data_IF_432859534643
#
_entry.id   IF_432859534643
#
_cell.length_a   1.000
_cell.length_b   1.000
_cell.length_c   1.000
_cell.angle_alpha   90.00
_cell.angle_beta   90.00
_cell.angle_gamma   90.00
#
_symmetry.space_group_name_H-M   'P 1'
#
loop_
_entity.id
_entity.type
_entity.pdbx_description
1 polymer ?
#
# COMPACT_ATOMS: atom_id res chain seq x y z
N UNK A 1 6.05 13.86 -41.40
CA UNK A 1 6.51 14.16 -39.55
C UNK A 1 6.74 13.27 -38.25
N UNK A 2 7.68 12.76 -38.38
CA UNK A 2 7.30 11.46 -37.57
C UNK A 2 7.63 12.27 -35.90
N UNK A 3 6.72 12.02 -35.19
CA UNK A 3 6.84 12.58 -33.74
C UNK A 3 7.92 12.03 -33.02
N UNK A 4 8.64 12.67 -32.83
CA UNK A 4 9.82 11.66 -31.99
C UNK A 4 9.29 11.41 -30.40
N UNK A 5 9.24 9.97 -30.10
CA UNK A 5 9.23 9.67 -28.84
C UNK A 5 9.81 10.57 -27.82
N UNK A 6 9.02 11.20 -26.71
CA UNK A 6 9.55 11.49 -25.85
C UNK A 6 10.80 11.01 -24.94
N UNK A 7 11.65 11.50 -24.43
CA UNK A 7 13.32 11.04 -24.05
C UNK A 7 12.63 10.66 -22.19
N UNK A 8 13.50 9.71 -21.80
CA UNK A 8 13.08 9.27 -20.40
C UNK A 8 13.02 10.08 -19.42
N UNK A 9 13.43 11.43 -18.87
CA UNK A 9 13.31 12.18 -18.22
C UNK A 9 11.90 13.21 -18.55
N UNK A 10 11.26 13.49 -20.09
CA UNK A 10 9.86 14.14 -20.21
C UNK A 10 8.99 12.88 -19.10
N UNK A 11 9.05 11.50 -19.77
CA UNK A 11 8.55 10.50 -19.80
C UNK A 11 7.96 10.29 -18.41
N UNK A 12 9.71 10.40 -17.11
CA UNK A 12 9.37 10.50 -15.66
C UNK A 12 8.38 11.63 -15.31
N UNK A 13 9.02 12.58 -15.68
CA UNK A 13 8.41 14.17 -15.49
C UNK A 13 6.82 13.96 -15.54
N UNK A 14 5.99 13.49 -16.52
CA UNK A 14 4.98 13.35 -16.43
C UNK A 14 4.25 12.54 -15.85
N UNK A 15 4.92 11.49 -15.64
CA UNK A 15 4.31 9.96 -14.29
C UNK A 15 4.35 10.58 -13.18
N UNK A 16 5.38 11.37 -12.69
CA UNK A 16 5.50 12.15 -11.30
C UNK A 16 4.10 12.99 -11.02
N UNK A 17 3.84 14.09 -12.12
CA UNK A 17 2.98 14.83 -12.71
C UNK A 17 1.46 14.11 -12.28
N UNK A 18 1.61 12.87 -13.03
CA UNK A 18 0.06 12.28 -12.76
C UNK A 18 -0.11 11.77 -11.55
N UNK A 19 0.84 11.09 -11.13
CA UNK A 19 0.77 10.68 -9.47
C UNK A 19 0.60 11.74 -8.79
N UNK A 20 1.07 13.03 -8.79
CA UNK A 20 0.72 14.13 -7.90
C UNK A 20 -0.78 14.64 -8.20
N UNK A 21 -1.83 14.59 -9.54
CA UNK A 21 -2.73 15.09 -9.74
C UNK A 21 -3.78 13.40 -8.61
N UNK A 22 -2.85 12.42 -9.03
CA UNK A 22 -3.97 11.51 -8.14
C UNK A 22 -3.71 11.77 -6.56
N UNK A 23 -3.50 12.17 -6.15
CA UNK A 23 -2.58 12.27 -4.74
C UNK A 23 -3.59 13.57 -4.35
N UNK A 24 -3.81 14.51 -5.17
CA UNK A 24 -4.52 15.87 -5.02
C UNK A 24 -6.46 15.49 -4.93
N UNK A 25 -7.16 14.35 -5.97
CA UNK A 25 -7.81 14.03 -5.94
C UNK A 25 -8.24 12.80 -4.66
N UNK A 26 -7.18 11.71 -3.99
CA UNK A 26 -7.88 11.27 -3.21
C UNK A 26 -7.86 12.15 -1.86
N UNK A 27 -6.90 13.52 -1.78
CA UNK A 27 -7.09 14.09 -0.51
C UNK A 27 -8.88 14.91 -0.69
N UNK A 28 -8.85 15.15 -1.88
CA UNK A 28 -10.27 15.93 -1.64
C UNK A 28 -11.50 14.63 -1.37
N UNK A 29 -11.22 13.61 -2.14
CA UNK A 29 -12.08 12.75 -1.32
C UNK A 29 -12.08 11.93 -0.61
N UNK A 30 -10.98 11.90 0.51
CA UNK A 30 -10.45 11.72 1.57
C UNK A 30 -11.60 12.40 2.55
N UNK A 31 -12.30 14.03 2.03
CA UNK A 31 -13.14 15.18 2.72
C UNK A 31 -14.31 14.44 2.58
N UNK A 32 -14.39 14.43 0.94
CA UNK A 32 -15.92 13.96 1.13
C UNK A 32 -16.55 12.78 1.98
N UNK A 33 -15.41 11.73 1.72
CA UNK A 33 -15.73 10.61 2.40
C UNK A 33 -15.69 10.44 3.86
N UNK A 34 -15.37 11.21 4.58
CA UNK A 34 -15.04 11.52 5.77
C UNK A 34 -16.40 11.49 6.45
N UNK A 35 -17.74 12.23 5.31
CA UNK A 35 -18.84 12.61 6.07
C UNK A 35 -19.72 11.17 5.97
N UNK A 36 -18.83 10.20 5.23
CA UNK A 36 -19.92 8.65 4.86
C UNK A 36 -19.38 7.88 5.76
N UNK A 37 -18.47 8.48 6.74
CA UNK A 37 -17.88 6.76 7.53
C UNK A 37 -19.04 6.89 8.70
N UNK A 38 -19.83 5.69 8.52
CA UNK A 38 -20.99 5.04 9.48
C UNK A 38 -19.89 4.37 10.85
N UNK A 39 -18.82 3.44 10.57
CA UNK A 39 -18.37 3.05 11.51
C UNK A 39 -16.95 2.97 11.91
N UNK A 40 -16.81 2.35 13.18
CA UNK A 40 -15.44 2.84 13.30
C UNK A 40 -14.20 1.89 12.30
N UNK A 41 -14.44 0.96 12.01
CA UNK A 41 -13.60 0.26 10.59
C UNK A 41 -13.36 1.69 9.80
N UNK A 42 -14.64 1.51 9.26
CA UNK A 42 -14.23 2.66 8.14
C UNK A 42 -13.33 4.07 8.82
N UNK A 43 -13.81 4.70 9.82
CA UNK A 43 -12.74 5.82 10.44
C UNK A 43 -11.17 5.18 10.37
N UNK A 44 -11.25 4.09 10.41
CA UNK A 44 -9.58 3.38 10.76
C UNK A 44 -9.05 3.26 9.22
N UNK A 45 -9.78 2.88 8.36
CA UNK A 45 -9.80 2.89 6.95
C UNK A 45 -9.45 4.38 6.06
N UNK A 46 -10.12 5.12 7.19
CA UNK A 46 -9.91 6.86 6.22
C UNK A 46 -8.41 7.26 6.96
N UNK A 47 -8.12 6.70 8.21
CA UNK A 47 -6.68 7.13 8.43
C UNK A 47 -5.83 6.59 7.85
N UNK A 48 -5.70 5.47 7.52
CA UNK A 48 -4.74 4.58 6.60
C UNK A 48 -4.99 5.17 5.77
N UNK A 49 -5.93 5.79 4.86
CA UNK A 49 -5.89 6.19 3.57
C UNK A 49 -5.32 7.71 3.42
N UNK A 50 -5.34 7.80 4.31
CA UNK A 50 -4.28 9.94 4.84
C UNK A 50 -2.97 9.39 5.19
N UNK A 51 -2.56 8.31 6.01
CA UNK A 51 -0.84 7.77 5.74
C UNK A 51 -0.47 7.38 4.47
N UNK A 52 -1.68 6.76 3.78
CA UNK A 52 -1.33 6.17 3.01
C UNK A 52 -0.67 7.57 1.64
N UNK A 53 -1.62 8.73 1.43
CA UNK A 53 -1.76 9.76 0.65
C UNK A 53 -0.44 10.25 1.44
N UNK A 54 0.15 10.62 2.41
CA UNK A 54 2.04 10.71 2.99
C UNK A 54 2.43 10.06 2.35
N UNK A 55 2.65 8.82 2.23
CA UNK A 55 4.01 8.38 1.97
C UNK A 55 3.80 8.29 -0.04
N UNK A 56 2.58 8.83 -0.51
CA UNK A 56 2.80 9.00 -2.24
C UNK A 56 3.46 10.42 -2.29
N UNK A 57 2.75 11.15 -1.17
CA UNK A 57 3.28 12.47 -0.96
C UNK A 57 4.56 12.64 -1.24
N UNK A 58 5.29 11.81 -0.33
CA UNK A 58 6.77 11.75 -0.18
C UNK A 58 7.85 11.06 -1.59
N UNK A 59 6.81 9.74 -1.93
CA UNK A 59 7.48 9.54 -3.45
C UNK A 59 7.56 11.01 -4.43
N UNK A 60 6.33 11.43 -4.56
CA UNK A 60 6.49 12.69 -5.69
C UNK A 60 7.67 13.59 -5.09
N UNK A 61 7.40 13.68 -3.69
CA UNK A 61 8.27 15.08 -3.15
C UNK A 61 9.89 14.31 -3.36
N UNK A 62 10.04 13.12 -3.29
CA UNK A 62 11.71 12.66 -3.10
C UNK A 62 11.62 12.64 -4.52
N UNK A 63 11.65 12.01 -5.34
CA UNK A 63 11.40 11.88 -7.14
C UNK A 63 11.87 13.45 -7.92
N UNK A 64 11.20 14.12 -7.53
CA UNK A 64 11.27 15.61 -7.30
C UNK A 64 12.18 16.22 -7.30
N UNK A 65 12.86 16.28 -5.89
CA UNK A 65 13.71 16.81 -5.30
C UNK A 65 15.43 15.74 -5.75
N UNK A 66 15.17 14.29 -5.84
CA UNK A 66 17.07 14.33 -6.06
C UNK A 66 16.36 12.42 -6.46
N UNK A 67 16.52 12.52 -7.86
CA UNK A 67 15.54 10.96 -8.41
C UNK A 67 16.59 9.89 -7.60
N UNK A 68 17.86 10.47 -7.41
CA UNK A 68 19.24 9.17 -6.61
C UNK A 68 19.07 8.50 -5.67
N UNK A 69 17.62 9.01 -4.98
CA UNK A 69 17.33 9.11 -3.65
C UNK A 69 16.33 7.55 -3.25
N UNK A 70 17.27 6.02 -3.85
CA UNK A 70 16.11 4.86 -4.33
C UNK A 70 15.71 4.56 -3.03
N UNK A 71 16.65 3.73 -1.75
CA UNK A 71 15.82 3.15 -1.06
C UNK A 71 14.87 3.53 0.20
N UNK A 72 14.83 4.89 0.18
CA UNK A 72 13.76 5.61 0.69
C UNK A 72 12.34 5.80 -0.02
N UNK A 73 12.92 5.78 -1.02
CA UNK A 73 11.45 5.75 -2.41
C UNK A 73 11.03 3.89 -2.46
N UNK A 74 11.93 3.20 -2.23
CA UNK A 74 11.55 1.69 -2.37
C UNK A 74 10.65 1.33 -1.27
N UNK A 75 11.21 2.09 0.46
CA UNK A 75 10.48 2.35 1.30
C UNK A 75 9.00 2.61 1.41
N UNK A 76 8.90 3.69 0.98
CA UNK A 76 7.87 4.75 0.70
C UNK A 76 6.39 3.62 -0.44
N UNK A 77 6.82 3.58 -1.52
CA UNK A 77 6.79 2.77 -2.32
C UNK A 77 5.67 1.63 -1.90
N UNK A 78 6.83 0.93 -1.18
CA UNK A 78 6.10 -0.69 -0.34
C UNK A 78 5.01 -0.09 0.49
N UNK A 79 5.43 0.57 1.68
CA UNK A 79 4.93 0.75 2.65
C UNK A 79 2.88 1.14 2.19
N UNK A 80 3.15 2.49 1.25
CA UNK A 80 2.10 3.15 0.11
C UNK A 80 0.71 1.53 -0.04
N UNK A 81 1.84 0.95 -1.26
CA UNK A 81 1.26 -0.23 -1.55
C UNK A 81 0.63 -1.40 -0.38
N UNK A 82 1.29 -1.75 0.46
CA UNK A 82 0.98 -2.56 1.67
C UNK A 82 -0.50 -2.21 2.45
N UNK A 83 -0.13 -0.68 2.80
CA UNK A 83 -1.70 0.21 3.22
C UNK A 83 -3.02 -0.19 2.25
N UNK A 84 -2.87 -0.01 1.55
CA UNK A 84 -3.68 0.16 0.22
C UNK A 84 -4.11 -1.39 0.03
N UNK A 85 -3.46 -2.05 0.23
CA UNK A 85 -3.78 -3.44 -0.12
C UNK A 85 -4.30 -4.42 1.00
N UNK A 86 -3.89 -3.40 1.90
CA UNK A 86 -4.86 -4.15 3.46
C UNK A 86 -6.01 -3.33 4.05
N UNK A 87 -6.31 -2.10 3.77
CA UNK A 87 -7.32 -1.24 3.69
C UNK A 87 -8.37 -1.87 3.08
N UNK A 88 -8.02 -2.24 1.37
CA UNK A 88 -8.77 -2.71 0.83
C UNK A 88 -9.22 -4.01 1.37
N UNK A 89 -8.33 -4.80 1.83
CA UNK A 89 -8.67 -6.38 2.71
C UNK A 89 -9.30 -5.91 3.61
N UNK A 90 -9.65 -4.92 4.51
CA UNK A 90 -9.93 -4.45 5.74
C UNK A 90 -11.86 -4.27 5.16
N UNK A 91 -11.43 -3.72 3.95
CA UNK A 91 -13.13 -3.04 3.80
C UNK A 91 -14.09 -3.95 3.08
N UNK A 92 -13.38 -5.21 1.83
CA UNK A 92 -14.09 -5.86 1.06
C UNK A 92 -14.10 -7.21 1.17
N UNK A 93 -13.02 -7.90 1.57
CA UNK A 93 -12.64 -9.14 2.37
C UNK A 93 -12.92 -9.82 1.01
N UNK A 94 -13.09 -11.01 1.44
CA UNK A 94 -13.50 -12.59 0.53
C UNK A 94 -14.82 -12.92 0.06
N UNK A 95 -15.90 -12.04 0.94
CA UNK A 95 -17.12 -12.99 1.25
C UNK A 95 -17.99 -12.16 -0.23
N UNK A 96 -19.00 -13.14 -0.77
CA UNK A 96 -20.28 -13.01 -1.35
C UNK A 96 -21.14 -11.71 -0.72
N UNK A 97 -22.38 -11.66 -1.07
CA UNK A 97 -23.41 -10.42 -0.43
C UNK A 97 -24.12 -10.57 0.64
N UNK A 98 -24.01 -10.55 1.60
CA UNK A 98 -25.22 -10.18 2.43
C UNK A 98 -24.70 -9.76 3.95
N UNK A 99 -25.27 -8.32 4.57
CA UNK A 99 -25.31 -7.09 4.88
C UNK A 99 -24.42 -7.59 6.67
N UNK A 100 -25.59 -7.70 7.07
CA UNK A 100 -25.19 -8.58 8.73
C UNK A 100 -23.72 -9.57 8.44
N UNK A 101 -23.58 -10.89 7.92
CA UNK A 101 -22.71 -11.27 7.63
C UNK A 101 -21.02 -10.80 7.65
N UNK A 102 -21.39 -10.00 6.39
CA UNK A 102 -19.80 -9.14 6.14
C UNK A 102 -20.03 -8.26 7.20
N UNK A 103 -20.93 -7.39 8.15
CA UNK A 103 -20.51 -6.83 8.78
C UNK A 103 -19.49 -7.34 10.25
N UNK A 104 -20.30 -8.73 10.77
CA UNK A 104 -19.38 -9.50 11.41
C UNK A 104 -18.09 -9.50 11.11
N UNK A 105 -18.09 -10.12 9.89
CA UNK A 105 -16.60 -10.61 8.93
C UNK A 105 -15.68 -9.25 9.26
N UNK A 106 -16.24 -8.29 8.78
CA UNK A 106 -15.26 -7.15 8.72
C UNK A 106 -14.90 -6.50 10.66
N UNK A 107 -15.57 -6.85 10.99
CA UNK A 107 -15.49 -6.77 12.63
C UNK A 107 -14.52 -7.39 13.19
N UNK A 108 -14.06 -8.46 12.54
CA UNK A 108 -13.33 -9.54 13.21
C UNK A 108 -11.92 -9.26 12.21
N UNK A 109 -11.92 -8.79 11.04
CA UNK A 109 -10.97 -8.47 10.36
C UNK A 109 -10.15 -7.00 10.90
N UNK A 110 -11.04 -6.17 11.60
CA UNK A 110 -10.72 -5.12 11.99
C UNK A 110 -10.10 -5.42 13.49
N UNK A 111 -10.46 -6.56 14.13
CA UNK A 111 -9.44 -6.59 15.16
C UNK A 111 -8.42 -7.41 14.62
N UNK A 112 -8.25 -7.96 13.87
CA UNK A 112 -6.82 -8.82 13.31
C UNK A 112 -5.66 -7.65 13.07
N UNK A 113 -6.32 -6.45 12.43
CA UNK A 113 -5.42 -5.94 12.10
C UNK A 113 -4.64 -4.37 13.42
N UNK A 114 -6.10 -4.72 14.50
CA UNK A 114 -5.29 -3.80 15.45
C UNK A 114 -4.50 -4.75 16.46
N UNK A 115 -5.06 -5.63 16.28
CA UNK A 115 -3.84 -7.05 17.16
C UNK A 115 -2.63 -7.05 16.69
N UNK A 116 -2.79 -7.37 15.34
CA UNK A 116 -1.35 -7.10 14.44
C UNK A 116 -0.42 -6.16 14.83
N UNK A 117 -0.80 -4.81 14.43
CA UNK A 117 -0.35 -3.80 14.71
C UNK A 117 0.28 -3.41 16.57
N UNK A 118 -0.31 -3.98 17.61
CA UNK A 118 0.15 -3.93 18.51
C UNK A 118 0.84 -4.93 18.98
N UNK A 119 0.64 -5.89 18.57
CA UNK A 119 2.22 -7.01 18.47
C UNK A 119 3.54 -6.74 18.03
N UNK A 120 3.13 -5.82 16.55
CA UNK A 120 4.65 -5.34 16.00
C UNK A 120 5.10 -4.55 16.79
N UNK A 121 4.01 -3.79 17.49
CA UNK A 121 4.60 -2.39 18.30
C UNK A 121 5.81 -2.71 19.88
N UNK A 122 4.96 -3.99 20.25
CA UNK A 122 5.57 -5.00 21.21
C UNK A 122 6.89 -5.56 21.30
N UNK A 123 6.84 -6.50 19.58
CA UNK A 123 8.03 -6.87 19.72
C UNK A 123 9.31 -5.98 19.05
N UNK A 124 9.01 -4.74 18.56
CA UNK A 124 10.08 -3.27 18.28
C UNK A 124 10.40 -3.13 19.39
N UNK A 125 9.89 -2.84 20.86
CA UNK A 125 10.12 -2.67 21.75
C UNK A 125 10.86 -3.68 22.59
N UNK A 126 10.94 -4.71 22.50
CA UNK A 126 11.47 -6.18 23.18
C UNK A 126 12.72 -5.71 22.45
N UNK A 127 13.06 -5.85 20.94
CA UNK A 127 13.94 -5.67 20.33
C UNK A 127 15.08 -4.49 20.65
N UNK A 128 14.31 -3.48 21.50
CA UNK A 128 15.09 -1.93 21.53
C UNK A 128 15.86 -2.70 22.98
N UNK A 129 14.83 -3.34 23.96
CA UNK A 129 15.38 -3.24 25.27
C UNK A 129 16.08 -4.68 25.41
N UNK A 130 16.47 -5.90 24.16
CA UNK A 130 17.47 -6.11 24.04
C UNK A 130 18.75 -5.45 23.44
N UNK A 131 18.47 -4.99 22.85
CA UNK A 131 20.06 -4.26 22.31
C UNK A 131 20.25 -2.83 23.26
N UNK A 132 19.70 -3.00 24.72
CA UNK A 132 19.69 -1.98 25.56
C UNK A 132 19.52 -0.27 25.07
N UNK A 133 18.74 -0.53 24.32
CA UNK A 133 18.51 1.00 23.70
C UNK A 133 16.77 1.44 24.63
N UNK A 134 17.07 3.11 24.72
CA UNK A 134 15.47 3.39 25.58
C UNK A 134 14.31 3.35 24.66
N UNK A 135 13.58 2.31 25.13
CA UNK A 135 12.53 1.95 24.17
C UNK A 135 10.94 2.62 25.03
N UNK A 136 11.47 4.04 25.89
CA UNK A 136 10.05 4.39 26.62
C UNK A 136 8.96 5.01 25.46
N UNK A 137 9.23 5.24 24.53
CA UNK A 137 8.48 6.15 23.26
C UNK A 137 7.76 4.62 22.76
N UNK A 138 8.24 3.80 22.80
CA UNK A 138 7.94 2.21 21.79
C UNK A 138 6.78 1.68 22.48
N UNK A 139 6.87 2.15 24.14
CA UNK A 139 6.43 0.54 24.96
C UNK A 139 5.30 1.48 25.37
N UNK A 140 5.19 2.99 25.52
CA UNK A 140 3.33 3.95 25.29
C UNK A 140 2.82 3.46 24.08
N UNK A 141 3.73 3.34 23.07
CA UNK A 141 2.74 3.39 21.46
C UNK A 141 2.30 2.11 21.54
N UNK A 142 2.94 0.69 22.13
CA UNK A 142 2.71 -0.86 22.36
C UNK A 142 1.47 -0.57 23.44
N UNK A 143 1.48 -0.20 24.43
CA UNK A 143 0.47 0.12 25.20
C UNK A 143 -0.91 0.70 24.53
N UNK A 144 -1.04 1.69 24.01
CA UNK A 144 -1.60 2.19 23.24
C UNK A 144 -2.77 1.64 22.42
N UNK A 145 -1.82 0.67 21.61
CA UNK A 145 -2.35 -0.36 20.58
C UNK A 145 -3.25 -1.27 21.40
N UNK A 146 -2.89 -1.92 22.42
CA UNK A 146 -3.30 -2.58 23.27
C UNK A 146 -5.00 -2.43 24.03
N UNK A 147 -4.76 -1.21 24.04
CA UNK A 147 -5.63 -0.40 25.11
C UNK A 147 -7.25 0.30 24.09
N UNK A 148 -6.15 0.25 22.87
CA UNK A 148 -7.24 0.21 21.52
C UNK A 148 -7.73 -0.71 21.35
N UNK A 149 -7.02 -2.20 21.15
CA UNK A 149 -7.79 -3.48 20.64
C UNK A 149 -8.56 -3.90 22.19
N UNK A 150 -8.39 -3.25 23.30
CA UNK A 150 -9.42 -3.83 24.70
C UNK A 150 -10.58 -2.85 24.08
N UNK A 151 -10.74 -1.48 23.82
CA UNK A 151 -11.84 -0.81 23.67
C UNK A 151 -12.58 -0.93 22.37
N UNK A 152 -11.83 -1.55 21.41
CA UNK A 152 -13.04 -1.76 20.16
C UNK A 152 -13.25 -3.24 20.11
N UNK A 153 -12.64 -4.28 20.91
CA UNK A 153 -13.07 -5.76 21.29
C UNK A 153 -14.31 -5.14 21.76
N UNK A 154 -14.68 -4.80 22.80
CA UNK A 154 -15.48 -4.35 23.75
C UNK A 154 -16.70 -3.55 22.81
N UNK A 155 -16.91 -2.79 22.14
CA UNK A 155 -17.02 -2.25 21.37
C UNK A 155 -18.12 -2.93 20.64
N UNK A 156 -17.58 -4.50 20.14
CA UNK A 156 -17.84 -5.27 19.43
C UNK A 156 -18.98 -6.69 20.08
N UNK A 157 -18.83 -6.16 20.98
CA UNK A 157 -19.53 -7.05 22.26
C UNK A 157 -18.61 -8.43 22.54
N UNK A 158 -17.42 -8.11 22.39
CA UNK A 158 -16.42 -9.49 22.41
C UNK A 158 -15.49 -9.28 23.35
N UNK A 159 -16.11 -8.66 24.77
CA UNK A 159 -15.00 -8.14 25.67
C UNK A 159 -14.61 -9.29 26.24
N UNK A 160 -14.86 -10.59 26.35
CA UNK A 160 -14.23 -11.40 27.28
C UNK A 160 -14.02 -12.68 26.19
N UNK A 161 -13.56 -12.52 24.91
CA UNK A 161 -12.91 -13.59 24.11
C UNK A 161 -11.32 -13.06 24.34
N UNK A 162 -10.83 -14.27 24.97
CA UNK A 162 -9.57 -14.52 24.75
C UNK A 162 -9.38 -15.52 23.66
N UNK A 163 -9.26 -15.41 23.04
CA UNK A 163 -9.35 -16.38 21.25
C UNK A 163 -8.80 -15.39 20.63
N UNK A 164 -6.99 -15.84 20.71
CA UNK A 164 -5.99 -15.46 19.78
C UNK A 164 -6.70 -15.05 18.38
N UNK A 165 -7.33 -13.64 17.52
CA UNK A 165 -7.28 -13.95 16.49
C UNK A 165 -6.47 -14.52 15.36
N UNK A 166 -7.49 -14.84 14.48
CA UNK A 166 -6.06 -15.71 13.15
C UNK A 166 -5.11 -13.85 12.98
N UNK A 167 -3.82 -14.06 12.24
CA UNK A 167 -3.33 -12.83 11.88
C UNK A 167 -4.31 -12.93 10.25
N UNK A 168 -3.57 -11.65 10.34
CA UNK A 168 -4.26 -10.97 8.78
C UNK A 168 -3.01 -12.09 7.91
N UNK A 169 -4.23 -11.87 6.88
CA UNK A 169 -3.41 -13.33 5.33
C UNK A 169 -2.06 -12.37 5.01
N UNK A 170 -1.69 -13.02 5.01
CA UNK A 170 0.17 -12.42 3.76
C UNK A 170 -0.23 -11.97 2.50
N UNK A 171 0.30 -11.02 1.80
CA UNK A 171 0.53 -9.97 1.34
C UNK A 171 -0.18 -11.09 -0.27
N UNK A 172 0.69 -11.85 -0.65
CA UNK A 172 0.95 -12.77 -1.79
C UNK A 172 -1.12 -13.53 -1.77
N UNK A 173 -0.94 -13.39 -0.50
CA UNK A 173 -2.90 -14.29 -0.17
C UNK A 173 -3.60 -13.62 -0.90
N UNK A 174 -3.95 -11.97 -0.46
CA UNK A 174 -4.56 -10.94 -0.55
C UNK A 174 -4.41 -10.65 -2.16
N UNK A 175 -2.93 -10.83 -2.58
CA UNK A 175 -3.19 -10.81 -4.36
C UNK A 175 -3.68 -11.86 -4.58
N UNK A 176 -3.88 -13.18 -4.30
CA UNK A 176 -4.01 -14.15 -5.11
C UNK A 176 -5.61 -13.89 -5.06
N UNK A 177 -5.73 -13.56 -4.21
CA UNK A 177 -7.72 -13.26 -3.92
C UNK A 177 -8.12 -12.65 -4.60
N UNK A 178 -6.93 -11.26 -5.36
CA UNK A 178 -7.55 -10.17 -6.26
C UNK A 178 -7.01 -10.40 -7.58
N UNK A 179 -6.77 -11.95 -8.11
CA UNK A 179 -6.09 -12.00 -9.19
C UNK A 179 -5.40 -10.64 -9.73
N UNK A 180 -3.86 -10.20 -8.56
CA UNK A 180 -3.78 -9.50 -9.00
C UNK A 180 -1.98 -10.25 -8.18
N UNK A 181 -1.62 -11.48 -8.93
CA UNK A 181 -0.15 -12.35 -8.14
C UNK A 181 0.90 -11.37 -9.00
N UNK A 182 0.74 -10.91 -9.89
CA UNK A 182 1.67 -10.32 -11.28
C UNK A 182 2.42 -8.98 -10.03
N UNK A 183 1.56 -8.44 -9.52
CA UNK A 183 2.07 -7.50 -8.40
C UNK A 183 3.00 -7.73 -7.24
N UNK A 184 2.83 -8.97 -6.45
CA UNK A 184 3.89 -9.75 -5.87
C UNK A 184 4.96 -9.77 -6.22
N UNK A 185 5.65 -9.56 -7.52
CA UNK A 185 7.40 -9.41 -7.78
C UNK A 185 7.45 -8.04 -7.29
N UNK A 186 6.90 -7.30 -7.74
CA UNK A 186 7.10 -5.90 -7.28
C UNK A 186 7.50 -5.26 -5.95
N UNK A 187 6.39 -6.05 -5.37
CA UNK A 187 6.50 -6.27 -3.72
C UNK A 187 7.57 -6.90 -3.09
N UNK A 188 8.06 -7.62 -3.72
CA UNK A 188 9.16 -9.10 -3.29
C UNK A 188 10.70 -7.81 -3.16
N UNK A 189 10.88 -7.46 -4.45
CA UNK A 189 11.72 -6.41 -5.00
C UNK A 189 12.11 -5.24 -3.80
N UNK A 190 10.96 -4.54 -3.69
CA UNK A 190 10.90 -3.35 -3.00
C UNK A 190 10.92 -3.99 -1.32
N UNK A 191 10.28 -4.94 -1.32
CA UNK A 191 11.08 -5.31 0.17
C UNK A 191 12.39 -6.40 0.41
N UNK A 192 13.27 -6.72 -0.64
CA UNK A 192 14.56 -6.74 -0.70
C UNK A 192 15.65 -5.71 -0.36
N UNK A 193 14.89 -4.27 -1.15
CA UNK A 193 15.59 -3.21 -0.65
C UNK A 193 15.64 -2.82 0.60
N UNK A 194 14.30 -2.53 1.38
CA UNK A 194 14.23 -1.85 2.59
C UNK A 194 14.60 -2.65 3.44
N UNK A 195 14.92 -4.19 3.45
CA UNK A 195 15.66 -5.18 4.24
C UNK A 195 17.34 -5.14 3.93
N UNK A 196 17.60 -4.75 3.16
CA UNK A 196 19.31 -4.56 2.83
C UNK A 196 19.51 -6.52 2.74
N UNK A 197 19.01 -6.83 1.71
CA UNK A 197 18.99 -8.57 1.29
C UNK A 197 20.23 -8.63 0.63
N UNK A 198 21.04 -9.81 0.43
CA UNK A 198 22.23 -10.25 -0.90
C UNK A 198 21.61 -9.58 -2.28
N UNK A 199 20.94 -10.06 -2.60
CA UNK A 199 20.00 -9.85 -3.68
C UNK A 199 19.38 -8.22 -4.31
N UNK A 200 19.41 -8.14 -2.93
CA UNK A 200 19.14 -5.76 -3.48
C UNK A 200 20.84 -5.47 -3.30
N UNK A 201 21.47 -5.90 -2.44
CA UNK A 201 23.08 -5.49 -2.44
C UNK A 201 24.04 -5.68 -3.78
N UNK A 202 23.38 -6.55 -4.50
CA UNK A 202 24.36 -7.56 -5.48
C UNK A 202 23.55 -6.74 -6.95
N UNK A 203 22.27 -6.83 -7.06
CA UNK A 203 21.69 -5.83 -8.63
C UNK A 203 22.22 -5.07 -8.81
N UNK A 204 22.62 -4.01 -7.47
CA UNK A 204 22.23 -3.08 -7.46
C UNK A 204 23.48 -2.18 -6.75
N UNK A 205 24.85 -2.58 -6.18
CA UNK A 205 25.94 -2.02 -5.94
C UNK A 205 26.69 -0.82 -7.04
N UNK A 206 25.98 0.26 -6.64
CA UNK A 206 26.80 1.37 -7.22
C UNK A 206 28.17 1.63 -7.06
N UNK A 207 28.91 0.43 -6.34
CA UNK A 207 30.02 0.46 -6.51
C UNK A 207 30.67 -0.93 -7.57
N UNK A 208 29.66 -1.82 -8.17
CA UNK A 208 30.16 -2.80 -9.26
C UNK A 208 30.83 -1.90 -10.29
N UNK A 209 31.89 -2.90 -10.77
CA UNK A 209 32.56 -1.99 -12.06
C UNK A 209 31.54 -2.24 -12.65
N UNK A 210 31.01 -1.40 -14.09
CA UNK A 210 30.14 -0.67 -14.91
C UNK A 210 29.08 -0.21 -14.16
N UNK A 211 28.86 -0.04 -12.90
CA UNK A 211 27.62 0.86 -12.63
C UNK A 211 27.25 2.32 -12.76
N UNK A 212 26.56 2.02 -13.61
CA UNK A 212 25.74 3.70 -13.45
C UNK A 212 25.53 4.24 -12.18
N UNK A 213 25.03 5.76 -11.63
CA UNK A 213 24.35 6.18 -10.76
C UNK A 213 22.91 5.35 -11.25
N UNK A 214 21.82 5.30 -10.87
CA UNK A 214 20.47 4.56 -11.05
C UNK A 214 19.65 5.98 -11.62
N UNK A 215 19.04 5.24 -12.89
CA UNK A 215 18.74 5.95 -13.64
C UNK A 215 17.20 6.34 -13.34
N UNK A 216 16.25 7.12 -14.31
CA UNK A 216 14.99 7.65 -14.08
C UNK A 216 14.25 5.98 -14.31
N UNK A 217 14.53 4.90 -14.87
CA UNK A 217 13.66 3.74 -14.89
C UNK A 217 13.53 2.72 -13.81
N UNK A 218 14.42 3.18 -12.74
CA UNK A 218 14.79 2.25 -11.23
C UNK A 218 13.30 2.97 -9.98
N UNK A 219 12.72 4.19 -10.62
CA UNK A 219 11.26 4.86 -9.72
C UNK A 219 10.33 4.19 -10.30
N UNK A 220 10.02 3.72 -11.42
CA UNK A 220 9.25 2.84 -12.27
C UNK A 220 8.22 2.32 -10.67
N UNK A 221 9.14 1.47 -10.56
CA UNK A 221 8.58 0.23 -9.26
C UNK A 221 7.74 0.90 -8.37
N UNK A 222 8.71 2.23 -7.16
CA UNK A 222 8.09 2.90 -6.47
C UNK A 222 7.05 3.20 -6.30
N UNK A 223 6.93 3.77 -7.63
CA UNK A 223 6.09 4.71 -7.94
C UNK A 223 4.44 3.83 -7.65
N UNK A 224 4.71 3.28 -9.01
CA UNK A 224 3.83 2.21 -9.31
C UNK A 224 3.14 1.22 -8.11
N UNK A 225 3.79 1.00 -7.37
CA UNK A 225 3.11 0.75 -6.01
C UNK A 225 2.54 1.69 -5.11
N UNK A 226 2.77 2.93 -5.10
CA UNK A 226 2.48 3.82 -4.78
C UNK A 226 0.87 4.28 -5.19
N UNK A 227 0.76 3.84 -6.97
CA UNK A 227 -0.66 3.93 -7.14
C UNK A 227 -1.06 3.36 -7.39
N UNK A 228 -0.98 1.53 -6.90
CA UNK A 228 -1.40 0.56 -6.59
C UNK A 228 -2.24 0.29 -5.52
N UNK A 229 -0.89 1.04 -4.49
CA UNK A 229 -1.86 1.63 -2.51
C UNK A 229 -3.18 2.41 -3.29
N UNK A 230 -3.05 3.44 -3.62
CA UNK A 230 -4.09 4.77 -3.94
C UNK A 230 -5.47 3.72 -4.29
N UNK A 231 -5.19 3.34 -5.46
CA UNK A 231 -6.04 2.61 -6.14
C UNK A 231 -6.88 1.58 -5.48
N UNK A 232 -6.56 0.49 -4.69
CA UNK A 232 -6.71 -0.72 -4.13
C UNK A 232 -7.32 0.06 -3.14
N UNK A 233 -6.69 1.09 -2.07
CA UNK A 233 -7.69 1.43 -1.33
C UNK A 233 -8.84 1.94 -1.42
N UNK A 234 -8.72 2.69 -2.33
CA UNK A 234 -9.52 3.85 -2.70
C UNK A 234 -11.15 2.83 -3.48
N UNK A 235 -10.81 1.88 -4.20
CA UNK A 235 -11.84 0.63 -4.67
C UNK A 235 -11.58 -0.37 -3.18
N UNK A 236 -11.65 -0.28 -2.11
CA UNK A 236 -12.10 -1.23 -1.22
C UNK A 236 -13.30 0.47 -0.51
N UNK A 237 -13.02 1.62 0.18
CA UNK A 237 -13.93 2.26 0.36
C UNK A 237 -15.27 2.35 -0.33
N UNK A 238 -14.91 2.08 -1.89
CA UNK A 238 -16.24 2.04 -2.71
C UNK A 238 -16.89 0.86 -2.56
N UNK A 239 -16.44 0.05 -2.75
CA UNK A 239 -16.91 -1.48 -2.47
C UNK A 239 -17.39 -1.77 -1.54
N UNK A 240 -17.06 -1.57 -0.54
CA UNK A 240 -17.34 -2.05 1.16
C UNK A 240 -19.04 -2.05 1.00
N UNK A 241 -19.21 -2.88 1.95
CA UNK A 241 -20.91 -3.22 2.14
C UNK A 241 -21.69 -1.58 2.52
N UNK A 242 -22.52 -1.74 1.96
CA UNK A 242 -22.87 -0.28 2.03
C UNK A 242 -22.09 1.30 1.72
N UNK A 243 -21.10 0.84 0.99
CA UNK A 243 -20.59 1.92 0.64
C UNK A 243 -21.49 2.52 -0.71
N UNK A 244 -20.80 3.46 -1.32
CA UNK A 244 -21.24 4.17 -2.49
C UNK A 244 -21.15 3.65 -3.98
N UNK A 245 -20.62 3.08 -3.63
CA UNK A 245 -20.21 2.63 -5.32
C UNK A 245 -19.22 2.79 -6.15
N UNK A 246 -19.05 1.60 -7.14
CA UNK A 246 -18.01 2.38 -8.05
C UNK A 246 -18.47 3.71 -8.36
N UNK A 247 -19.01 4.30 -8.99
CA UNK A 247 -19.79 5.48 -9.58
C UNK A 247 -18.93 6.50 -9.48
N UNK A 248 -18.61 6.65 -7.65
CA UNK A 248 -17.69 7.68 -7.33
C UNK A 248 -16.04 7.97 -7.77
N UNK A 249 -15.72 6.81 -8.04
CA UNK A 249 -14.27 6.18 -8.61
C UNK A 249 -14.61 6.67 -10.44
N UNK A 250 -14.99 7.11 -11.08
CA UNK A 250 -15.36 6.99 -12.10
C UNK A 250 -15.41 8.64 -12.84
N UNK A 251 -14.68 9.42 -11.55
CA UNK A 251 -14.80 10.83 -11.93
C UNK A 251 -13.07 10.93 -11.37
N UNK A 252 -12.02 10.29 -11.24
CA UNK A 252 -11.20 10.30 -10.85
C UNK A 252 -9.67 10.13 -11.62
N UNK A 253 -8.76 11.46 -11.70
CA UNK A 253 -7.66 11.55 -12.84
C UNK A 253 -6.46 9.76 -12.59
N UNK A 254 -6.69 9.42 -11.63
CA UNK A 254 -6.53 7.64 -11.82
C UNK A 254 -7.13 6.76 -11.84
N UNK A 255 -8.48 7.34 -12.50
CA UNK A 255 -9.41 6.80 -13.29
C UNK A 255 -9.70 5.81 -14.62
N UNK A 256 -8.21 6.30 -15.08
CA UNK A 256 -7.63 5.74 -15.68
C UNK A 256 -7.04 4.67 -15.20
N UNK A 257 -7.09 4.05 -14.25
CA UNK A 257 -6.60 2.66 -13.42
C UNK A 257 -6.74 1.47 -14.68
N UNK A 258 -7.66 1.77 -15.55
CA UNK A 258 -7.92 0.74 -16.72
C UNK A 258 -6.51 1.10 -17.04
N UNK A 259 -5.93 2.37 -17.79
CA UNK A 259 -4.89 2.81 -18.63
C UNK A 259 -3.64 2.40 -18.12
N UNK A 260 -3.78 2.57 -16.50
CA UNK A 260 -2.42 1.75 -15.92
C UNK A 260 -2.47 0.61 -15.99
N UNK A 261 -3.03 0.03 -15.80
CA UNK A 261 -3.77 -1.19 -16.03
C UNK A 261 -2.84 -2.28 -17.51
N UNK A 262 -3.22 -0.75 -18.42
CA UNK A 262 -2.78 -1.01 -20.00
C UNK A 262 -1.96 -0.88 -20.46
N UNK A 263 -1.12 0.29 -19.84
CA UNK A 263 -0.02 0.38 -19.78
C UNK A 263 0.94 -0.46 -19.69
N UNK A 264 0.69 -1.50 -18.24
CA UNK A 264 1.22 -2.31 -17.77
C UNK A 264 1.06 -3.54 -18.62
N UNK A 265 -0.21 -3.68 -19.45
CA UNK A 265 -0.58 -4.17 -20.55
C UNK A 265 0.59 -4.63 -21.63
N UNK A 266 0.66 -3.49 -22.00
CA UNK A 266 1.51 -2.99 -23.09
C UNK A 266 3.45 -3.03 -22.85
N UNK A 267 3.78 -2.63 -21.82
CA UNK A 267 5.11 -3.02 -21.22
C UNK A 267 5.40 -4.59 -20.80
N UNK A 268 4.35 -5.15 -20.54
CA UNK A 268 4.39 -7.26 -20.25
C UNK A 268 4.37 -7.53 -21.62
N UNK A 269 3.38 -6.87 -22.26
CA UNK A 269 3.59 -7.53 -23.82
C UNK A 269 4.52 -7.52 -24.63
N UNK A 270 5.01 -6.21 -24.95
CA UNK A 270 6.31 -6.27 -25.71
C UNK A 270 7.57 -7.01 -24.59
N UNK A 271 7.85 -6.97 -23.67
CA UNK A 271 9.06 -7.85 -23.53
C UNK A 271 8.41 -9.27 -23.56
N UNK A 272 7.78 -9.68 -22.92
CA UNK A 272 7.12 -11.08 -22.73
C UNK A 272 7.38 -11.82 -24.00
N UNK A 273 7.18 -11.15 -25.42
CA UNK A 273 6.92 -11.33 -26.49
C UNK A 273 8.46 -11.36 -27.33
N UNK A 274 9.30 -10.34 -26.52
CA UNK A 274 10.99 -10.30 -26.21
C UNK A 274 11.70 -11.74 -25.58
N UNK A 275 11.09 -12.23 -24.68
CA UNK A 275 11.63 -13.14 -23.35
C UNK A 275 10.15 -14.18 -23.12
N UNK A 276 10.23 -14.94 -24.14
CA UNK A 276 9.11 -15.97 -23.74
C UNK A 276 9.64 -17.20 -23.27
N UNK A 277 11.02 -16.95 -22.43
CA UNK A 277 11.12 -18.04 -21.74
C UNK A 277 10.90 -17.96 -19.54
N UNK A 278 10.52 -16.86 -19.94
CA UNK A 278 9.58 -16.67 -18.33
C UNK A 278 8.42 -17.04 -18.43
N UNK A 279 7.65 -17.59 -19.17
CA UNK A 279 6.77 -18.36 -18.87
C UNK A 279 6.79 -19.55 -18.03
#
# INVERSE_FOLDING_TARGET
MTREAPDEFTRFTAAVQDVAHGLLWLRSSLDEWRQQVVTQYEADALRRMWVLADHVDGLVTMARANPHVLPPAFAAGRSAFETGLMTHWLLVGQAAPGHLAVRGETEIRHLQLLESDARWADGLTDRLRTWELRAGRWSSLAQERWDRLTRVRKAYGRGDQDERLPRPPSVVSVLRDLDLERLYWGYMVSSQWVHGTTMGATELDPFRPGAGPPGFGEWYLPMNLGVWGLVLAARGFARRPDGPGLALLHRTPVGDAQAAVDVFHELSSEEWVRHPDWK
#
